data_IF_025120183221
#
_entry.id   IF_025120183221
#
_cell.length_a   1.000
_cell.length_b   1.000
_cell.length_c   1.000
_cell.angle_alpha   90.00
_cell.angle_beta   90.00
_cell.angle_gamma   90.00
#
_symmetry.space_group_name_H-M   'P 1'
#
loop_
_entity.id
_entity.type
_entity.pdbx_description
1 polymer ?
#
# COMPACT_ATOMS: atom_id res chain seq x y z
N UNK A 1 40.99 -3.96 -24.65
CA UNK A 1 41.32 -3.80 -23.81
C UNK A 1 39.97 -3.55 -23.36
N UNK A 2 38.51 -4.36 -23.56
CA UNK A 2 37.44 -4.31 -22.99
C UNK A 2 37.85 -3.53 -21.53
N UNK A 3 37.32 -2.51 -20.87
CA UNK A 3 36.68 -2.34 -19.60
C UNK A 3 35.38 -2.93 -19.75
N UNK A 4 35.82 -3.76 -18.31
CA UNK A 4 34.35 -4.21 -17.75
C UNK A 4 33.68 -3.69 -16.90
N UNK A 5 32.47 -3.28 -17.43
CA UNK A 5 31.67 -1.97 -16.47
C UNK A 5 30.57 -2.91 -15.40
N UNK A 6 31.96 -2.90 -14.40
CA UNK A 6 31.06 -3.83 -13.19
C UNK A 6 30.92 -2.68 -12.32
N UNK A 7 29.67 -2.19 -12.89
CA UNK A 7 28.66 -2.01 -11.92
C UNK A 7 28.03 -3.03 -10.81
N UNK A 8 28.80 -2.69 -10.17
CA UNK A 8 28.07 -3.78 -8.97
C UNK A 8 26.72 -2.82 -8.22
N UNK A 9 25.68 -3.43 -8.69
CA UNK A 9 24.26 -2.74 -8.43
C UNK A 9 24.19 -3.00 -7.01
N UNK A 10 24.88 -1.96 -6.21
CA UNK A 10 24.54 -1.70 -4.77
C UNK A 10 22.87 -1.53 -4.81
N UNK A 11 22.16 -2.55 -3.42
CA UNK A 11 20.73 -2.57 -3.64
C UNK A 11 20.28 -1.48 -3.27
N UNK A 12 19.06 -1.18 -4.75
CA UNK A 12 18.69 0.37 -4.49
C UNK A 12 17.99 0.07 -3.06
N UNK A 13 18.25 1.22 -1.81
CA UNK A 13 17.90 0.90 -0.52
C UNK A 13 16.74 0.85 -0.36
N UNK A 14 15.71 1.46 -1.33
CA UNK A 14 14.40 1.15 -0.66
C UNK A 14 13.65 -0.56 -1.15
N UNK A 15 14.75 -1.53 -2.08
CA UNK A 15 14.12 -2.24 -2.29
C UNK A 15 14.18 -3.12 -1.64
N UNK A 16 15.27 -3.56 -0.72
CA UNK A 16 15.57 -4.28 1.02
C UNK A 16 14.86 -3.86 1.82
N UNK A 17 14.03 -3.02 2.28
CA UNK A 17 13.44 -2.43 3.03
C UNK A 17 12.08 -2.72 2.77
N UNK A 18 11.26 -3.86 1.83
CA UNK A 18 10.27 -4.10 1.54
C UNK A 18 10.29 -5.82 1.39
N UNK A 19 11.55 -6.11 1.12
CA UNK A 19 12.18 -7.89 0.87
C UNK A 19 12.34 -8.44 2.70
N UNK A 20 11.84 -9.93 2.51
CA UNK A 20 12.22 -10.75 3.40
C UNK A 20 14.45 -10.70 3.60
N UNK A 21 14.48 -10.75 4.70
CA UNK A 21 16.42 -11.50 5.00
C UNK A 21 16.45 -12.64 3.90
N UNK A 22 15.63 -13.38 3.06
CA UNK A 22 16.16 -14.31 1.47
C UNK A 22 15.91 -13.50 0.57
N UNK A 23 15.90 -12.11 0.48
CA UNK A 23 15.42 -11.33 -0.95
C UNK A 23 14.23 -11.32 -1.45
N UNK A 24 12.68 -12.81 -0.85
CA UNK A 24 11.63 -12.72 -0.90
C UNK A 24 10.66 -11.61 -1.09
N UNK A 25 10.00 -10.96 -1.52
CA UNK A 25 8.90 -10.13 -1.09
C UNK A 25 7.89 -10.85 -1.44
N UNK A 26 7.20 -10.94 0.19
CA UNK A 26 5.96 -11.17 0.71
C UNK A 26 5.14 -10.14 0.98
N UNK A 27 4.20 -9.53 0.50
CA UNK A 27 3.73 -8.62 0.63
C UNK A 27 2.17 -8.21 0.76
N UNK A 28 2.01 -8.08 1.69
CA UNK A 28 0.05 -7.37 1.90
C UNK A 28 -0.60 -6.27 1.18
N UNK A 29 -1.43 -6.29 0.86
CA UNK A 29 -1.96 -5.24 -0.36
C UNK A 29 -3.50 -4.88 0.28
N UNK A 30 -3.20 -4.00 0.75
CA UNK A 30 -4.62 -3.31 1.33
C UNK A 30 -5.26 -2.00 0.74
N UNK A 31 -4.97 -1.63 -0.59
CA UNK A 31 -5.27 -0.29 -0.97
C UNK A 31 -6.87 -0.16 -2.33
N UNK A 32 -7.66 -1.28 -1.69
CA UNK A 32 -8.73 -1.19 -1.84
C UNK A 32 -9.55 -0.30 -1.71
N UNK A 33 -10.37 0.66 -2.23
CA UNK A 33 -11.28 1.24 -2.07
C UNK A 33 -12.34 1.03 -1.78
N UNK A 34 -13.48 1.32 -3.38
CA UNK A 34 -14.74 1.02 -3.41
C UNK A 34 -14.61 -0.44 -3.35
N UNK A 35 -14.21 -1.15 -3.73
CA UNK A 35 -14.04 -2.34 -4.16
C UNK A 35 -13.66 -3.69 -3.00
N UNK A 36 -13.01 -2.74 -2.01
CA UNK A 36 -13.29 -3.55 -0.29
C UNK A 36 -15.01 -3.13 0.07
N UNK A 37 -15.31 -1.91 -0.35
CA UNK A 37 -17.03 -1.37 0.18
C UNK A 37 -17.66 -2.76 -0.83
N UNK A 38 -17.58 -2.68 -1.90
CA UNK A 38 -17.92 -4.02 -2.69
C UNK A 38 -18.49 -5.13 -2.40
N UNK A 39 -17.11 -5.70 -1.38
CA UNK A 39 -16.97 -6.81 -0.83
C UNK A 39 -17.63 -7.21 0.57
N UNK A 40 -17.61 -5.42 1.10
CA UNK A 40 -18.63 -5.43 2.51
C UNK A 40 -20.04 -5.89 1.89
N UNK A 41 -20.64 -4.97 0.98
CA UNK A 41 -21.88 -5.41 0.07
C UNK A 41 -22.55 -6.53 0.19
N UNK A 42 -21.82 -7.30 -0.54
CA UNK A 42 -21.33 -8.75 -0.72
C UNK A 42 -21.98 -9.16 0.07
N UNK A 43 -20.70 -9.31 1.07
CA UNK A 43 -21.11 -10.48 2.43
C UNK A 43 -21.81 -10.04 3.52
N UNK A 44 -22.68 -8.74 3.18
CA UNK A 44 -22.87 -8.50 4.93
C UNK A 44 -24.65 -8.14 3.82
N UNK A 45 -24.92 -8.01 2.63
CA UNK A 45 -26.03 -6.90 2.39
C UNK A 45 -26.48 -5.57 2.29
N UNK A 46 -25.33 -4.93 2.56
CA UNK A 46 -25.95 -3.59 3.33
C UNK A 46 -24.52 -2.60 2.66
N UNK A 47 -24.48 -1.32 2.31
CA UNK A 47 -23.75 -0.51 2.21
C UNK A 47 -22.87 0.14 3.49
N UNK A 48 -21.52 -0.41 3.80
CA UNK A 48 -21.11 0.59 4.69
C UNK A 48 -20.22 1.62 4.30
N UNK A 49 -19.89 2.77 6.14
CA UNK A 49 -19.32 3.78 5.88
C UNK A 49 -17.86 3.68 5.34
N UNK A 50 -17.19 4.73 5.60
CA UNK A 50 -15.69 5.15 5.68
C UNK A 50 -15.04 4.46 6.87
N UNK A 51 -16.10 4.58 7.64
CA UNK A 51 -15.30 4.44 9.20
C UNK A 51 -15.12 2.82 9.23
N UNK A 52 -16.27 2.26 8.46
CA UNK A 52 -15.64 0.29 8.64
C UNK A 52 -14.55 0.14 7.80
N UNK A 53 -14.16 1.29 6.43
CA UNK A 53 -13.55 0.74 6.13
C UNK A 53 -11.70 1.16 6.65
N UNK A 54 -11.89 2.00 7.19
CA UNK A 54 -10.94 2.70 8.22
C UNK A 54 -10.06 1.47 8.86
N UNK A 55 -11.47 1.22 9.87
CA UNK A 55 -11.00 0.11 11.06
C UNK A 55 -10.45 -1.53 10.36
N UNK A 56 -11.25 -2.07 9.05
CA UNK A 56 -10.31 -3.10 8.48
C UNK A 56 -9.23 -2.94 8.25
N UNK A 57 -8.66 -1.59 7.89
CA UNK A 57 -7.30 -1.42 7.27
C UNK A 57 -6.58 -1.70 8.60
N UNK A 58 -6.56 -0.93 9.30
CA UNK A 58 -6.01 -1.08 10.81
C UNK A 58 -6.05 -2.22 11.45
N UNK A 59 -7.27 -2.80 11.41
CA UNK A 59 -7.18 -4.55 11.62
C UNK A 59 -6.31 -5.41 11.11
N UNK A 60 -6.39 -5.01 9.88
CA UNK A 60 -5.56 -5.95 8.48
C UNK A 60 -4.26 -5.48 8.83
N UNK A 61 -3.55 -4.69 8.94
CA UNK A 61 -1.84 -3.93 9.08
C UNK A 61 -1.64 -4.52 10.42
N UNK A 62 -2.74 -4.07 11.79
CA UNK A 62 -2.08 -4.85 12.91
C UNK A 62 -2.29 -6.39 13.08
N UNK A 63 -2.99 -6.93 11.78
CA UNK A 63 -2.79 -8.81 12.41
C UNK A 63 -1.55 -9.10 11.62
N UNK A 64 -1.41 -8.70 10.25
CA UNK A 64 -0.60 -9.42 9.21
C UNK A 64 0.73 -8.51 9.14
N UNK A 65 0.92 -6.96 9.08
CA UNK A 65 1.97 -6.41 9.38
C UNK A 65 3.52 -7.32 10.00
N UNK A 66 2.95 -8.05 10.69
CA UNK A 66 4.27 -8.41 12.15
C UNK A 66 4.65 -10.32 10.54
N UNK A 67 3.85 -10.38 9.64
CA UNK A 67 4.25 -11.71 8.68
C UNK A 67 4.56 -11.05 7.10
N UNK A 68 4.30 -10.13 7.14
CA UNK A 68 4.60 -9.13 5.75
C UNK A 68 6.00 -8.66 5.76
N UNK A 69 6.74 -8.52 4.15
CA UNK A 69 7.86 -7.69 4.25
C UNK A 69 7.40 -6.56 4.15
N UNK A 70 6.23 -5.97 3.34
CA UNK A 70 5.79 -4.89 3.50
C UNK A 70 4.13 -4.72 3.14
N UNK A 71 3.51 -3.51 3.90
CA UNK A 71 2.17 -3.55 3.53
C UNK A 71 2.18 -2.15 2.12
N UNK A 72 1.03 -2.29 1.07
CA UNK A 72 0.35 -1.57 0.63
C UNK A 72 -0.59 -0.90 1.05
N UNK A 73 -0.67 0.29 1.19
CA UNK A 73 -1.89 1.10 1.53
C UNK A 73 -2.45 2.49 0.61
N UNK A 74 -3.51 2.56 0.54
CA UNK A 74 -4.13 3.65 -0.12
C UNK A 74 -4.08 5.35 1.33
N UNK A 75 -4.54 6.72 0.19
CA UNK A 75 -3.91 7.58 0.93
C UNK A 75 -5.49 8.13 1.52
N UNK A 76 -6.68 7.10 1.52
CA UNK A 76 -7.66 7.81 1.97
C UNK A 76 -8.27 7.35 2.78
N UNK A 77 -8.52 5.86 3.24
CA UNK A 77 -8.84 5.19 3.83
C UNK A 77 -7.61 3.94 4.91
N UNK A 78 -6.32 3.88 4.28
CA UNK A 78 -5.37 3.38 5.16
C UNK A 78 -4.09 3.88 5.38
N UNK A 79 -3.37 5.06 4.95
CA UNK A 79 -2.39 5.38 5.26
C UNK A 79 -2.59 6.38 6.65
N UNK A 80 -3.42 7.17 6.60
CA UNK A 80 -3.78 8.45 7.97
C UNK A 80 -4.28 7.07 9.21
N UNK A 81 -4.73 6.58 9.27
CA UNK A 81 -6.05 5.71 10.18
C UNK A 81 -4.38 4.61 10.91
N UNK A 82 -3.77 3.88 9.89
CA UNK A 82 -2.67 3.08 10.05
C UNK A 82 -1.81 3.80 11.25
N UNK A 83 -1.19 4.55 10.73
CA UNK A 83 -0.26 5.64 11.46
C UNK A 83 -0.78 6.12 12.83
N UNK A 84 -2.07 6.65 12.76
CA UNK A 84 -2.38 7.54 13.86
C UNK A 84 -2.38 6.11 14.75
N UNK A 85 -3.14 4.68 14.63
CA UNK A 85 -3.36 3.33 15.80
C UNK A 85 -2.27 3.03 15.92
N UNK A 86 -0.84 3.73 15.31
CA UNK A 86 0.43 2.84 15.59
C UNK A 86 0.14 1.12 15.53
N UNK A 87 -0.41 1.04 14.08
CA UNK A 87 -0.34 -0.57 13.29
C UNK A 87 0.54 -0.91 12.55
N UNK A 88 0.80 -0.34 12.31
CA UNK A 88 2.25 -1.05 11.30
C UNK A 88 3.19 -1.65 12.24
N UNK A 89 3.75 -2.64 12.09
CA UNK A 89 4.70 -3.54 12.29
C UNK A 89 6.32 -2.46 12.01
N UNK A 90 7.21 -2.37 12.61
CA UNK A 90 8.26 -1.58 12.64
C UNK A 90 9.10 -2.65 11.87
N UNK A 91 9.13 -3.59 11.25
CA UNK A 91 10.09 -4.45 9.84
C UNK A 91 9.38 -4.87 9.28
N UNK A 92 7.82 -3.79 9.26
CA UNK A 92 7.32 -4.43 7.65
C UNK A 92 7.57 -2.75 6.76
N UNK A 93 7.75 -2.86 5.66
CA UNK A 93 8.19 -1.93 4.86
C UNK A 93 6.72 -1.30 4.24
N UNK A 94 6.29 0.03 4.42
CA UNK A 94 5.39 0.73 3.93
C UNK A 94 5.33 1.81 2.62
N UNK A 95 4.49 0.83 1.50
CA UNK A 95 3.98 1.00 0.28
C UNK A 95 2.72 2.06 0.37
N UNK A 96 2.79 3.00 -0.59
CA UNK A 96 1.59 4.14 -0.63
C UNK A 96 1.23 3.89 -2.48
N UNK A 97 -0.02 3.79 -2.34
CA UNK A 97 -0.54 3.86 -3.75
C UNK A 97 -0.97 5.68 -4.25
N UNK A 98 -0.22 5.49 -5.33
CA UNK A 98 -0.15 6.52 -6.23
C UNK A 98 -1.10 6.85 -7.47
N UNK A 99 -1.56 5.87 -6.84
CA UNK A 99 -3.40 5.90 -8.42
C UNK A 99 -4.29 6.60 -7.84
N UNK A 100 -5.16 7.77 -8.85
CA UNK A 100 -6.38 7.84 -8.74
C UNK A 100 -6.85 7.03 -9.50
N UNK A 101 -8.04 6.26 -9.12
CA UNK A 101 -8.89 5.09 -9.26
C UNK A 101 -10.04 5.92 -9.94
N UNK A 102 -10.25 5.90 -11.38
CA UNK A 102 -11.91 5.91 -11.44
C UNK A 102 -12.86 4.28 -11.47
N UNK A 103 -13.70 4.42 -10.95
CA UNK A 103 -14.45 3.82 -10.00
C UNK A 103 -16.14 3.66 -10.21
N UNK A 104 -17.26 3.52 -10.95
CA UNK A 104 -18.28 3.14 -10.63
C UNK A 104 -18.60 2.48 -9.39
N UNK A 105 -19.58 2.71 -8.34
CA UNK A 105 -19.83 2.41 -6.95
C UNK A 105 -19.94 0.60 -7.04
N UNK A 106 -19.77 -0.57 -6.80
CA UNK A 106 -20.08 -1.81 -7.21
C UNK A 106 -19.20 -2.42 -8.66
N UNK A 107 -18.84 -1.53 -9.75
CA UNK A 107 -18.39 -1.61 -10.67
C UNK A 107 -16.75 -1.94 -10.68
N UNK A 108 -16.51 -2.47 -11.59
CA UNK A 108 -14.69 -2.47 -11.38
C UNK A 108 -13.89 -1.18 -11.77
N UNK A 109 -12.57 -1.16 -11.77
CA UNK A 109 -11.99 -0.06 -11.85
C UNK A 109 -11.77 -0.05 -13.78
N UNK A 110 -12.66 1.47 -14.22
CA UNK A 110 -12.40 1.82 -15.17
C UNK A 110 -11.06 2.39 -15.85
N UNK A 111 -10.33 3.20 -15.52
CA UNK A 111 -9.31 3.85 -15.97
C UNK A 111 -8.40 4.48 -14.85
N UNK A 112 -7.15 4.40 -14.21
CA UNK A 112 -6.21 5.50 -13.69
C UNK A 112 -5.21 6.35 -13.83
N UNK A 113 -5.27 7.41 -13.17
CA UNK A 113 -4.46 8.38 -12.96
C UNK A 113 -3.33 8.13 -11.95
N UNK A 114 -2.16 9.34 -12.51
CA UNK A 114 -1.79 9.11 -11.11
C UNK A 114 -2.05 10.25 -10.15
N UNK A 115 -2.19 10.24 -8.98
CA UNK A 115 -2.66 10.73 -7.66
C UNK A 115 -2.07 11.86 -7.46
N UNK A 116 -2.66 13.42 -8.00
CA UNK A 116 -2.13 14.63 -7.80
C UNK A 116 -2.22 15.34 -6.88
N UNK A 117 -2.69 14.64 -5.92
CA UNK A 117 -3.23 15.04 -4.25
C UNK A 117 -2.08 14.16 -3.70
N UNK A 118 -1.08 13.44 -4.06
CA UNK A 118 0.26 12.70 -3.58
C UNK A 118 1.35 13.35 -3.54
N UNK A 119 1.74 13.86 -2.21
CA UNK A 119 3.50 14.60 -2.38
C UNK A 119 4.29 13.43 -2.10
N UNK A 120 5.01 12.62 -3.54
CA UNK A 120 6.56 11.87 -2.60
C UNK A 120 6.76 12.36 -1.46
N UNK A 121 7.14 13.53 -1.21
CA UNK A 121 8.16 13.53 -0.36
C UNK A 121 7.44 13.79 1.39
N UNK A 122 6.28 14.14 1.26
CA UNK A 122 5.59 14.18 2.09
C UNK A 122 5.37 12.66 2.89
N UNK A 123 5.08 11.73 2.29
CA UNK A 123 4.89 10.39 2.47
C UNK A 123 5.74 9.45 2.59
N UNK A 124 7.54 10.15 2.09
CA UNK A 124 8.43 9.68 2.64
C UNK A 124 9.14 10.10 4.35
N UNK A 125 8.24 11.89 4.52
CA UNK A 125 8.65 11.87 5.44
C UNK A 125 7.70 10.78 6.65
N UNK A 126 6.62 10.26 6.23
CA UNK A 126 5.77 9.53 6.94
C UNK A 126 6.35 7.91 6.85
N UNK A 127 7.26 7.90 6.52
CA UNK A 127 8.12 6.27 6.51
C UNK A 127 7.69 5.80 5.44
N UNK A 128 7.04 6.11 4.18
CA UNK A 128 6.44 5.62 2.93
C UNK A 128 8.11 5.18 2.11
N UNK A 129 8.53 4.26 1.67
CA UNK A 129 10.10 3.18 1.12
C UNK A 129 9.93 3.08 -0.45
N UNK A 130 8.14 3.18 -0.92
CA UNK A 130 7.94 3.01 -2.05
C UNK A 130 6.34 3.42 -2.65
N UNK A 131 6.61 4.05 -4.31
CA UNK A 131 5.09 3.87 -4.20
C UNK A 131 4.76 2.87 -5.05
N UNK A 132 3.60 2.82 -5.76
CA UNK A 132 2.56 2.23 -6.68
C UNK A 132 1.76 2.90 -7.07
N UNK A 133 1.89 2.63 -8.27
CA UNK A 133 0.65 2.85 -9.48
C UNK A 133 0.15 1.95 -10.28
N UNK A 134 -1.66 1.75 -10.44
CA UNK A 134 -1.73 0.97 -11.03
C UNK A 134 -2.03 1.35 -12.71
N UNK A 135 -1.59 1.02 -13.78
CA UNK A 135 -1.50 1.05 -15.57
C UNK A 135 -2.33 -0.21 -15.90
#
# INVERSE_FOLDING_TARGET
MTATDTRETEPVEGLQRIARPSGAFAMVATDQRESLRTIYREATGALVDDEVLRRFKVSAARVLTPFASAILVDRDYGLGPILTADALDPGCGLIVAADALVQEPGGPVTDSDLDAGLSPATVRVQGAVALKLLI
#
